data_IF_856023890134
#
_entry.id   IF_856023890134
#
_cell.length_a   1.000
_cell.length_b   1.000
_cell.length_c   1.000
_cell.angle_alpha   90.00
_cell.angle_beta   90.00
_cell.angle_gamma   90.00
#
_symmetry.space_group_name_H-M   'P 1'
#
loop_
_entity.id
_entity.type
_entity.pdbx_description
1 polymer ?
#
# COMPACT_ATOMS: atom_id res chain seq x y z
N UNK A 1 -5.81 -8.66 -3.55
CA UNK A 1 -6.34 -7.79 -4.41
C UNK A 1 -6.62 -6.53 -3.57
N UNK A 2 -6.66 -5.18 -4.02
CA UNK A 2 -6.64 -3.89 -4.56
C UNK A 2 -7.87 -3.41 -3.51
N UNK A 3 -8.18 -2.56 -2.81
CA UNK A 3 -9.62 -2.31 -2.12
C UNK A 3 -10.09 -0.89 -2.92
N UNK A 4 -11.33 -0.27 -3.77
CA UNK A 4 -11.29 0.93 -4.15
C UNK A 4 -12.55 1.79 -3.25
N UNK A 5 -11.91 2.98 -2.65
CA UNK A 5 -12.83 3.64 -1.54
C UNK A 5 -13.61 4.37 -2.64
N UNK A 6 -14.55 4.95 -2.68
CA UNK A 6 -15.25 5.90 -3.07
C UNK A 6 -14.95 6.99 -2.38
N UNK A 7 -15.22 7.71 -4.00
CA UNK A 7 -14.97 9.37 -3.79
C UNK A 7 -15.45 9.77 -2.61
N UNK A 8 -14.99 11.29 -2.31
CA UNK A 8 -15.19 12.03 -1.28
C UNK A 8 -15.43 13.28 -1.93
N UNK A 9 -16.60 13.85 -1.58
CA UNK A 9 -16.84 15.22 -2.38
C UNK A 9 -17.75 15.38 -3.58
N UNK A 10 -17.95 15.76 -4.63
CA UNK A 10 -18.71 16.52 -5.53
C UNK A 10 -18.77 15.47 -6.88
N UNK A 11 -19.82 15.42 -7.74
CA UNK A 11 -19.88 14.81 -8.89
C UNK A 11 -19.27 15.90 -10.92
N UNK A 12 -18.80 17.13 -10.23
CA UNK A 12 -18.33 17.98 -11.01
C UNK A 12 -17.22 17.55 -11.74
N UNK A 13 -16.58 18.41 -12.75
CA UNK A 13 -15.85 18.22 -13.16
C UNK A 13 -15.15 16.37 -14.22
N UNK A 14 -14.07 16.73 -15.09
CA UNK A 14 -13.57 15.05 -16.06
C UNK A 14 -13.24 14.15 -14.97
N UNK A 15 -13.84 13.09 -15.15
CA UNK A 15 -13.38 11.81 -14.13
C UNK A 15 -12.45 11.95 -14.41
N UNK A 16 -11.50 10.80 -13.62
CA UNK A 16 -10.10 10.50 -13.57
C UNK A 16 -9.80 8.64 -12.37
N UNK A 17 -9.01 8.28 -12.96
CA UNK A 17 -8.23 7.09 -12.59
C UNK A 17 -7.13 6.61 -12.81
N UNK A 18 -6.43 6.83 -12.23
CA UNK A 18 -4.73 6.25 -11.88
C UNK A 18 -4.83 4.67 -11.93
N UNK A 19 -6.03 3.80 -11.27
CA UNK A 19 -6.01 2.56 -11.36
C UNK A 19 -4.68 2.35 -9.85
N UNK A 20 -5.24 0.94 -9.73
CA UNK A 20 -4.27 0.40 -8.34
C UNK A 20 -3.75 -0.43 -8.36
N UNK A 21 -2.40 -0.24 -10.02
CA UNK A 21 -1.19 -1.11 -9.89
C UNK A 21 0.21 -0.43 -9.70
N UNK A 22 -0.12 0.58 -8.88
CA UNK A 22 1.25 0.89 -8.23
C UNK A 22 1.25 -0.04 -6.92
N UNK A 23 3.01 0.01 -6.54
CA UNK A 23 3.80 -0.10 -5.51
C UNK A 23 2.94 0.31 -4.16
N UNK A 24 3.61 1.48 -4.36
CA UNK A 24 2.71 3.02 -3.48
C UNK A 24 2.86 3.98 -3.86
N UNK A 25 2.50 5.13 -2.89
CA UNK A 25 2.63 6.96 -2.99
C UNK A 25 3.75 7.18 -2.33
N UNK A 26 4.45 7.95 -3.21
CA UNK A 26 5.82 8.88 -3.20
C UNK A 26 5.93 10.10 -2.60
N UNK A 27 5.20 10.99 -3.24
CA UNK A 27 5.27 12.34 -3.37
C UNK A 27 3.15 12.70 -3.89
N UNK A 28 3.06 13.72 -2.53
CA UNK A 28 1.73 14.69 -3.05
C UNK A 28 2.37 16.44 -3.42
N UNK A 29 1.69 16.48 -4.63
CA UNK A 29 1.59 17.85 -4.48
C UNK A 29 0.25 19.20 -4.73
N UNK A 30 0.00 19.49 -3.89
CA UNK A 30 -1.34 20.42 -3.91
C UNK A 30 -0.45 21.97 -4.34
N UNK A 31 -1.91 22.31 -4.70
CA UNK A 31 -1.76 23.88 -4.63
C UNK A 31 -3.69 24.29 -4.18
N UNK A 32 -3.84 25.54 -3.61
CA UNK A 32 -4.81 25.92 -3.29
C UNK A 32 -4.74 27.38 -3.96
N UNK A 33 -6.14 27.37 -4.19
CA UNK A 33 -6.61 28.41 -4.96
C UNK A 33 -7.54 29.09 -4.15
N UNK A 34 -8.24 30.37 -5.17
CA UNK A 34 -9.39 31.53 -4.67
C UNK A 34 -10.31 30.36 -3.46
N UNK A 35 -10.79 29.11 -4.06
CA UNK A 35 -11.95 28.66 -4.25
C UNK A 35 -12.13 27.41 -3.21
N UNK A 36 -11.08 26.72 -3.36
CA UNK A 36 -10.55 25.31 -2.43
C UNK A 36 -9.38 24.95 -3.37
N UNK A 37 -9.05 23.36 -2.97
CA UNK A 37 -7.91 22.99 -3.87
C UNK A 37 -8.30 23.36 -5.46
N UNK A 38 -7.20 24.02 -6.00
CA UNK A 38 -6.69 24.47 -7.52
C UNK A 38 -6.61 23.12 -7.59
N UNK A 39 -5.31 22.00 -7.61
CA UNK A 39 -5.01 21.00 -8.46
C UNK A 39 -4.43 20.07 -6.93
N UNK A 40 -4.37 19.11 -7.58
CA UNK A 40 -3.19 18.10 -6.97
C UNK A 40 -2.74 17.45 -8.24
N UNK A 41 -1.33 16.74 -7.63
CA UNK A 41 -0.66 15.63 -8.43
C UNK A 41 0.20 14.40 -7.84
N UNK A 42 0.68 13.48 -8.36
CA UNK A 42 0.94 12.46 -7.49
C UNK A 42 2.04 11.75 -8.12
N UNK A 43 2.77 11.50 -7.60
CA UNK A 43 3.82 10.62 -7.89
C UNK A 43 3.86 9.16 -7.29
N UNK A 44 4.08 8.19 -7.99
CA UNK A 44 3.86 7.02 -7.84
C UNK A 44 5.17 5.96 -8.03
N UNK A 45 5.17 4.95 -7.44
CA UNK A 45 5.95 3.31 -7.59
C UNK A 45 5.15 2.64 -8.32
N UNK A 46 5.90 2.23 -9.40
CA UNK A 46 5.59 1.12 -10.19
C UNK A 46 6.40 0.57 -10.88
N UNK A 47 6.34 -0.51 -9.98
CA UNK A 47 7.17 -1.76 -10.87
C UNK A 47 8.85 -1.62 -10.35
N UNK A 48 8.91 -0.55 -8.99
CA UNK A 48 10.13 0.07 -8.77
C UNK A 48 10.53 1.61 -9.21
N UNK A 49 10.14 1.61 -10.43
CA UNK A 49 10.20 3.15 -11.45
C UNK A 49 8.81 4.12 -10.70
N UNK A 50 10.08 5.67 -10.51
CA UNK A 50 9.02 6.44 -9.86
C UNK A 50 8.34 7.15 -11.59
N UNK A 51 6.87 7.18 -11.15
CA UNK A 51 5.93 7.93 -12.32
C UNK A 51 5.39 8.64 -11.72
N UNK A 52 5.23 10.37 -12.42
CA UNK A 52 4.45 10.92 -12.03
C UNK A 52 3.03 11.08 -12.90
N UNK A 53 2.46 11.50 -12.25
CA UNK A 53 0.82 11.81 -12.94
C UNK A 53 0.21 13.14 -13.76
N UNK A 54 -0.08 13.00 -14.71
CA UNK A 54 -0.62 14.59 -14.84
C UNK A 54 -1.50 15.27 -13.46
N UNK A 55 -1.54 16.29 -13.78
CA UNK A 55 -2.04 17.14 -12.77
C UNK A 55 -3.80 17.57 -12.77
N UNK A 56 -4.04 17.13 -11.98
CA UNK A 56 -6.20 17.26 -11.97
C UNK A 56 -6.39 18.62 -11.57
N UNK A 57 -6.66 18.87 -11.92
CA UNK A 57 -7.38 20.59 -11.77
C UNK A 57 -6.65 21.43 -13.03
N UNK A 58 -6.41 22.85 -12.63
CA UNK A 58 -5.37 23.90 -13.82
C UNK A 58 -4.58 24.34 -12.98
N UNK A 59 -3.40 24.41 -13.51
CA UNK A 59 -2.47 25.30 -12.50
C UNK A 59 -2.60 26.27 -12.15
N UNK A 60 -3.01 27.57 -13.14
CA UNK A 60 -3.28 28.98 -13.30
C UNK A 60 -2.31 29.60 -13.05
N UNK A 61 -2.21 30.76 -12.10
CA UNK A 61 -1.19 31.32 -11.31
C UNK A 61 -1.18 30.80 -9.76
N UNK A 62 -1.42 29.75 -9.49
CA UNK A 62 -1.74 28.69 -8.37
C UNK A 62 0.00 29.28 -7.44
N UNK A 63 0.68 29.29 -6.86
CA UNK A 63 2.01 28.65 -6.42
C UNK A 63 1.26 27.24 -6.00
N UNK A 64 2.32 26.24 -6.02
CA UNK A 64 2.17 25.34 -4.82
C UNK A 64 2.74 25.41 -3.69
N UNK A 65 2.08 24.53 -2.23
CA UNK A 65 2.59 24.11 -1.25
C UNK A 65 3.77 23.34 -1.37
N UNK A 66 4.15 23.31 0.15
CA UNK A 66 5.64 22.48 -0.12
C UNK A 66 4.91 20.82 -0.30
N UNK A 67 5.62 20.08 -0.97
CA UNK A 67 4.84 18.40 -1.32
C UNK A 67 5.21 17.55 -0.05
N UNK A 68 4.28 17.03 0.26
CA UNK A 68 4.19 15.85 1.13
C UNK A 68 4.83 14.71 0.56
N UNK A 69 5.92 14.75 1.00
CA UNK A 69 6.78 13.23 0.59
C UNK A 69 7.21 12.47 1.26
N UNK A 70 6.77 11.30 0.71
CA UNK A 70 6.81 9.67 1.80
C UNK A 70 8.03 8.62 1.69
N UNK A 71 8.93 8.49 2.36
CA UNK A 71 9.79 7.81 2.30
C UNK A 71 9.86 6.53 2.42
N UNK A 72 9.44 5.96 0.59
CA UNK A 72 8.87 4.41 0.23
C UNK A 72 10.37 3.58 0.96
N UNK A 73 10.73 2.11 1.14
CA UNK A 73 9.69 1.90 1.46
C UNK A 73 9.10 1.80 2.59
N UNK A 74 10.06 2.61 3.61
CA UNK A 74 9.14 2.31 5.32
C UNK A 74 8.26 3.74 5.67
N UNK A 75 8.55 5.01 4.69
CA UNK A 75 6.91 5.52 5.19
C UNK A 75 6.28 4.81 3.66
N UNK A 76 4.38 5.25 4.12
CA UNK A 76 3.51 4.76 3.21
C UNK A 76 2.09 5.95 3.91
N UNK A 77 1.45 5.98 2.99
CA UNK A 77 0.41 6.66 3.44
C UNK A 77 -0.36 5.92 3.73
N UNK A 78 -1.13 6.45 4.64
CA UNK A 78 -2.57 5.46 5.63
C UNK A 78 -3.76 6.07 5.62
N UNK A 79 -3.85 7.21 5.29
CA UNK A 79 -4.72 7.94 5.87
C UNK A 79 -4.90 9.37 4.98
N UNK A 80 -6.08 9.90 4.35
CA UNK A 80 -6.63 11.33 4.29
C UNK A 80 -7.66 11.74 4.87
N UNK A 81 -7.35 12.89 5.95
CA UNK A 81 -8.74 13.70 5.76
C UNK A 81 -9.15 14.69 4.88
N UNK A 82 -10.21 14.84 4.56
CA UNK A 82 -10.54 15.04 3.40
C UNK A 82 -11.99 16.00 3.84
N UNK A 83 -12.00 17.73 3.55
CA UNK A 83 -12.63 19.06 4.02
C UNK A 83 -13.56 19.09 2.72
N UNK A 84 -14.96 19.11 1.96
CA UNK A 84 -15.46 19.20 1.09
C UNK A 84 -16.75 20.18 1.60
N UNK A 85 -17.31 21.12 0.10
CA UNK A 85 -18.22 21.92 0.59
C UNK A 85 -19.49 20.63 -0.28
N UNK A 86 -20.74 21.04 0.34
CA UNK A 86 -22.08 20.37 0.00
C UNK A 86 -22.14 20.44 -1.72
N UNK A 87 -22.34 21.39 -2.32
CA UNK A 87 -21.66 21.27 -4.17
C UNK A 87 -20.51 20.10 -4.56
N UNK A 88 -20.21 20.11 -3.43
CA UNK A 88 -18.60 18.89 -3.79
C UNK A 88 -17.26 19.27 -3.56
N UNK A 89 -16.83 20.83 -3.87
CA UNK A 89 -15.58 21.08 -4.47
C UNK A 89 -14.99 20.88 -2.67
N UNK A 90 -13.74 20.29 -3.01
CA UNK A 90 -12.66 20.00 -2.07
C UNK A 90 -11.68 21.31 -1.58
N UNK A 91 -12.54 21.51 -0.29
CA UNK A 91 -11.60 22.54 0.40
C UNK A 91 -10.64 22.85 0.74
N UNK A 92 -10.04 21.57 1.74
CA UNK A 92 -8.89 20.85 2.01
C UNK A 92 -8.63 19.96 2.56
N UNK A 93 -7.43 19.86 2.84
CA UNK A 93 -6.55 18.01 2.87
C UNK A 93 -5.25 18.10 3.91
N UNK A 94 -5.49 16.85 4.51
CA UNK A 94 -4.33 16.71 5.47
C UNK A 94 -3.71 15.21 5.43
N UNK A 95 -2.83 14.99 4.98
CA UNK A 95 -2.63 13.23 4.83
C UNK A 95 -1.26 12.52 5.96
N UNK A 96 -1.72 11.49 6.39
CA UNK A 96 -0.99 10.75 7.31
C UNK A 96 -0.70 9.50 6.90
N UNK A 97 0.87 9.44 6.66
CA UNK A 97 1.68 8.73 6.89
C UNK A 97 1.64 7.56 8.06
N UNK A 98 2.30 6.42 8.05
CA UNK A 98 2.66 5.71 9.02
C UNK A 98 3.91 6.49 10.08
N UNK A 99 4.64 7.40 9.55
CA UNK A 99 5.31 8.03 10.41
C UNK A 99 5.08 9.79 10.36
N UNK A 100 4.44 10.11 9.75
CA UNK A 100 3.81 11.64 10.12
C UNK A 100 3.24 12.18 9.66
N UNK A 101 2.34 13.33 10.40
CA UNK A 101 0.79 14.04 9.58
C UNK A 101 1.35 15.44 8.84
N UNK A 102 0.58 15.49 7.65
CA UNK A 102 0.80 16.75 7.13
C UNK A 102 0.34 18.42 7.74
N UNK A 103 0.87 19.20 7.63
CA UNK A 103 0.18 20.68 7.74
C UNK A 103 -1.24 20.52 7.25
N UNK A 104 -2.37 21.05 7.38
CA UNK A 104 -3.57 21.56 7.28
C UNK A 104 -3.39 22.00 5.88
N UNK A 105 -3.77 21.93 4.55
CA UNK A 105 -3.82 22.05 3.62
C UNK A 105 -5.35 22.70 3.16
N UNK A 106 -5.52 24.25 2.77
CA UNK A 106 -6.34 25.10 2.07
C UNK A 106 -7.31 25.12 3.15
N UNK A 107 -8.76 25.46 3.25
CA UNK A 107 -9.57 26.22 4.12
C UNK A 107 -10.34 24.63 4.70
N UNK A 108 -10.54 25.12 6.13
CA UNK A 108 -11.02 24.57 6.87
C UNK A 108 -12.51 24.54 7.30
N UNK A 109 -13.29 24.16 6.23
CA UNK A 109 -14.49 24.42 6.01
C UNK A 109 -15.42 23.22 5.32
N UNK A 110 -17.08 23.31 5.67
CA UNK A 110 -17.82 21.93 4.89
C UNK A 110 -17.83 20.37 5.75
N UNK A 111 -18.23 20.26 5.16
CA UNK A 111 -18.19 18.51 5.52
C UNK A 111 -16.66 17.85 5.82
N UNK A 112 -16.49 17.07 6.83
CA UNK A 112 -14.89 16.44 7.20
C UNK A 112 -15.51 15.00 6.72
N UNK A 113 -14.22 14.53 6.33
CA UNK A 113 -14.59 13.29 5.85
C UNK A 113 -12.58 12.38 6.11
N UNK A 114 -12.60 10.77 5.85
CA UNK A 114 -11.78 10.05 5.64
C UNK A 114 -11.51 9.23 4.86
N UNK A 115 -10.74 9.44 3.64
CA UNK A 115 -10.04 7.79 2.97
C UNK A 115 -9.31 7.19 4.11
N UNK A 116 -9.95 5.93 4.64
CA UNK A 116 -9.06 5.13 5.40
C UNK A 116 -9.56 3.94 5.54
N UNK A 117 -8.54 2.94 5.34
CA UNK A 117 -9.14 1.13 5.33
C UNK A 117 -8.03 0.76 6.46
N UNK A 118 -8.57 0.26 7.62
CA UNK A 118 -8.09 -0.31 8.41
C UNK A 118 -6.52 -1.92 7.77
N UNK A 119 -5.56 -1.45 8.58
CA UNK A 119 -4.55 -2.37 8.48
C UNK A 119 -4.33 -2.26 7.09
N UNK A 120 -4.63 -1.06 5.74
CA UNK A 120 -3.80 -1.01 4.39
C UNK A 120 -3.47 0.55 4.47
N UNK A 121 -2.51 0.34 3.65
CA UNK A 121 -1.93 1.64 2.72
C UNK A 121 -2.45 2.30 1.37
N UNK A 122 -2.57 3.37 1.17
CA UNK A 122 -2.85 3.91 0.25
C UNK A 122 -2.22 3.41 -1.55
N UNK A 123 -2.28 3.30 -2.26
CA UNK A 123 -1.95 3.19 -3.65
C UNK A 123 -1.90 3.87 -4.73
N UNK A 124 -2.72 4.42 -4.97
CA UNK A 124 -3.72 5.02 -5.67
C UNK A 124 -4.79 5.67 -5.81
N UNK A 125 -5.02 6.76 -6.37
CA UNK A 125 -5.99 7.54 -6.67
C UNK A 125 -7.17 7.14 -7.75
N UNK A 126 -8.69 7.92 -7.21
CA UNK A 126 -9.61 8.14 -8.44
C UNK A 126 -10.07 9.24 -7.89
N UNK A 127 -11.04 10.13 -8.65
CA UNK A 127 -11.88 10.78 -8.70
C UNK A 127 -12.56 11.64 -10.13
N UNK A 128 -12.30 13.53 -9.55
CA UNK A 128 -13.03 14.34 -10.41
C UNK A 128 -12.31 15.24 -10.24
N UNK A 129 -12.24 16.36 -11.28
CA UNK A 129 -11.37 17.73 -11.71
C UNK A 129 -12.31 18.31 -12.95
N UNK A 130 -12.36 19.91 -12.48
CA UNK A 130 -12.53 20.71 -13.55
C UNK A 130 -11.84 21.61 -12.94
N UNK A 131 -11.69 22.84 -13.49
CA UNK A 131 -10.75 23.63 -12.60
C UNK A 131 -10.22 23.59 -11.54
N UNK A 132 -10.75 23.31 -10.48
CA UNK A 132 -10.43 22.86 -9.01
C UNK A 132 -10.62 21.06 -9.14
N UNK A 133 -9.87 20.97 -7.67
CA UNK A 133 -10.61 19.71 -7.51
C UNK A 133 -11.78 19.78 -6.86
N UNK A 134 -12.70 18.39 -7.40
CA UNK A 134 -14.29 18.19 -7.17
C UNK A 134 -14.41 17.07 -6.24
N UNK A 135 -13.70 16.02 -6.30
CA UNK A 135 -13.42 14.98 -5.72
C UNK A 135 -12.44 13.66 -5.33
N UNK A 136 -12.32 13.19 -4.39
CA UNK A 136 -11.19 12.34 -4.62
C UNK A 136 -11.38 11.12 -3.21
N UNK A 137 -11.10 10.26 -4.50
CA UNK A 137 -11.11 8.33 -3.59
C UNK A 137 -9.94 7.97 -3.69
N UNK A 138 -9.75 6.36 -2.83
CA UNK A 138 -8.35 5.69 -2.98
C UNK A 138 -8.11 4.41 -3.58
N UNK A 139 -7.60 3.97 -3.54
CA UNK A 139 -7.07 2.36 -3.73
C UNK A 139 -6.33 1.78 -2.75
N UNK A 140 -6.85 1.25 -1.65
CA UNK A 140 -6.03 0.57 -0.97
C UNK A 140 -5.61 -1.12 -0.65
N UNK A 141 -4.43 -1.10 -0.71
CA UNK A 141 -3.31 -3.03 -0.72
C UNK A 141 -3.42 -2.77 0.57
N UNK A 142 -3.01 -4.20 1.23
CA UNK A 142 -2.56 -4.56 2.55
C UNK A 142 -1.69 -4.23 2.95
N UNK A 143 -0.92 -4.33 3.95
CA UNK A 143 0.38 -3.86 4.35
C UNK A 143 1.04 -4.93 3.53
N UNK A 144 2.07 -4.67 2.62
CA UNK A 144 3.47 -6.03 2.58
C UNK A 144 4.72 -5.50 3.27
N UNK A 145 4.84 -5.99 4.52
CA UNK A 145 6.10 -6.09 5.34
C UNK A 145 7.23 -6.53 3.65
N UNK A 146 8.00 -4.98 3.65
CA UNK A 146 9.37 -5.97 2.85
C UNK A 146 10.31 -6.31 3.87
N UNK A 147 9.87 -7.89 3.68
CA UNK A 147 11.07 -9.26 4.47
C UNK A 147 12.24 -8.90 4.20
N UNK A 148 12.93 -7.97 4.84
CA UNK A 148 14.64 -8.13 4.46
C UNK A 148 14.99 -9.25 4.35
N UNK A 149 15.68 -10.25 3.74
CA UNK A 149 16.51 -11.59 4.44
C UNK A 149 16.82 -11.37 5.48
N UNK A 150 16.61 -12.01 6.78
CA UNK A 150 17.91 -12.24 7.38
C UNK A 150 19.28 -12.63 7.05
N UNK A 151 20.20 -12.12 7.78
CA UNK A 151 21.43 -12.94 7.93
C UNK A 151 21.44 -14.48 8.36
N UNK A 152 21.00 -15.27 7.15
CA UNK A 152 20.90 -16.84 7.95
C UNK A 152 21.90 -17.53 9.12
N UNK A 153 21.58 -18.50 9.94
CA UNK A 153 22.31 -18.42 10.79
C UNK A 153 22.72 -20.17 9.90
N UNK A 154 24.22 -19.98 10.46
CA UNK A 154 24.30 -21.52 10.25
C UNK A 154 24.14 -23.01 10.52
N UNK A 155 23.67 -23.68 9.42
CA UNK A 155 22.51 -24.96 9.62
C UNK A 155 23.48 -25.80 10.55
N UNK A 156 23.04 -26.65 11.35
CA UNK A 156 23.11 -27.74 12.00
C UNK A 156 22.92 -29.29 11.35
N UNK A 157 23.62 -29.98 11.07
CA UNK A 157 23.21 -31.08 10.60
C UNK A 157 24.49 -31.55 10.17
N UNK A 158 24.31 -32.38 8.87
CA UNK A 158 25.47 -32.66 7.65
C UNK A 158 25.73 -32.02 6.77
N UNK A 159 26.79 -31.94 5.99
CA UNK A 159 27.16 -31.17 4.35
C UNK A 159 26.75 -31.92 3.40
N UNK A 160 26.18 -33.20 3.58
CA UNK A 160 25.30 -33.27 2.46
C UNK A 160 23.84 -33.43 2.18
N UNK A 161 23.39 -33.59 1.28
CA UNK A 161 21.92 -32.69 0.31
C UNK A 161 21.96 -31.76 -0.46
N UNK A 162 20.59 -31.77 -1.03
CA UNK A 162 20.52 -30.39 -2.12
C UNK A 162 20.35 -29.48 -0.98
N UNK A 163 20.82 -28.37 -1.08
CA UNK A 163 20.30 -26.94 0.11
C UNK A 163 19.30 -26.21 -1.03
N UNK A 164 18.27 -25.55 0.10
CA UNK A 164 16.88 -25.17 0.00
C UNK A 164 17.06 -23.65 0.69
N UNK A 165 16.52 -22.79 0.23
CA UNK A 165 15.75 -21.80 1.24
C UNK A 165 14.79 -20.95 0.10
N UNK A 166 13.75 -21.74 1.66
CA UNK A 166 12.39 -20.87 1.06
C UNK A 166 12.37 -19.48 1.19
N UNK A 167 12.90 -18.78 1.55
CA UNK A 167 13.13 -17.18 1.75
C UNK A 167 12.74 -16.50 2.94
N UNK A 168 11.80 -15.13 2.78
CA UNK A 168 11.98 -14.65 3.61
C UNK A 168 10.03 -14.91 3.99
N UNK A 169 9.51 -14.34 5.29
CA UNK A 169 8.17 -14.47 5.21
C UNK A 169 7.49 -14.00 6.46
N UNK A 170 6.18 -12.99 6.85
CA UNK A 170 5.56 -12.70 8.03
C UNK A 170 5.75 -13.51 8.95
N UNK A 171 5.70 -14.83 8.88
CA UNK A 171 5.23 -15.80 9.87
C UNK A 171 5.19 -17.20 9.60
N UNK A 172 5.99 -18.27 10.18
CA UNK A 172 5.43 -19.55 10.00
C UNK A 172 4.19 -19.74 10.65
N UNK A 173 3.00 -20.15 9.82
CA UNK A 173 1.79 -20.56 10.26
C UNK A 173 1.33 -21.86 10.70
N UNK A 174 1.98 -22.85 9.57
CA UNK A 174 1.85 -24.32 10.32
C UNK A 174 3.27 -24.59 10.05
N UNK A 175 3.38 -26.08 10.34
CA UNK A 175 4.38 -26.96 10.20
C UNK A 175 4.28 -28.10 10.12
N UNK A 176 4.38 -28.95 9.14
CA UNK A 176 4.60 -30.34 8.76
C UNK A 176 5.78 -31.14 8.84
N UNK A 177 5.57 -31.97 9.12
CA UNK A 177 6.37 -32.99 9.65
C UNK A 177 6.17 -34.55 9.13
N UNK A 178 7.56 -35.20 7.98
CA UNK A 178 7.06 -36.55 7.76
C UNK A 178 7.87 -37.24 8.22
N UNK A 179 7.50 -38.29 8.95
CA UNK A 179 8.73 -39.53 9.64
C UNK A 179 8.76 -40.60 9.09
N UNK A 180 9.65 -41.14 9.01
CA UNK A 180 9.91 -42.11 8.19
C UNK A 180 11.10 -43.17 9.17
N UNK A 181 11.47 -44.79 8.99
CA UNK A 181 11.72 -45.35 9.89
C UNK A 181 13.11 -45.09 10.85
N UNK A 182 14.03 -44.02 10.36
CA UNK A 182 15.28 -43.61 10.34
C UNK A 182 15.23 -42.43 11.37
N UNK A 183 13.95 -41.41 10.94
CA UNK A 183 13.45 -39.86 11.76
C UNK A 183 12.52 -39.16 10.61
N UNK A 184 13.07 -37.76 10.59
CA UNK A 184 12.69 -37.20 9.94
C UNK A 184 13.11 -36.98 8.67
N UNK A 185 12.41 -37.11 7.60
CA UNK A 185 12.29 -37.33 5.99
C UNK A 185 11.80 -36.47 5.22
N UNK A 186 10.87 -35.84 5.31
CA UNK A 186 10.51 -34.54 5.20
C UNK A 186 9.76 -33.55 5.73
N UNK A 187 10.06 -32.06 5.42
CA UNK A 187 9.44 -31.03 6.15
C UNK A 187 8.41 -30.16 5.03
N UNK A 188 7.64 -29.36 5.60
CA UNK A 188 6.60 -28.85 4.61
C UNK A 188 5.95 -27.50 5.65
N UNK A 189 6.10 -26.19 5.74
CA UNK A 189 5.93 -25.25 5.58
C UNK A 189 4.85 -24.44 4.89
N UNK A 190 3.88 -23.70 6.39
CA UNK A 190 2.81 -23.17 5.52
C UNK A 190 3.16 -21.31 6.40
N UNK A 191 3.13 -20.31 5.35
CA UNK A 191 3.98 -19.05 5.76
C UNK A 191 2.75 -17.81 5.92
N UNK A 192 2.40 -16.39 6.23
CA UNK A 192 2.05 -16.08 6.17
C UNK A 192 2.55 -15.19 5.21
N UNK A 193 1.90 -14.29 4.36
CA UNK A 193 2.87 -13.51 3.28
C UNK A 193 1.33 -12.30 3.21
N UNK A 194 1.29 -11.84 4.16
CA UNK A 194 0.09 -10.53 4.09
C UNK A 194 -0.01 -9.93 2.70
N UNK A 195 -1.24 -10.09 2.34
CA UNK A 195 -2.59 -10.91 2.98
C UNK A 195 -2.75 -11.93 2.83
N UNK A 196 -1.94 -12.94 2.33
CA UNK A 196 -2.16 -13.98 1.49
C UNK A 196 -1.09 -15.38 2.28
N UNK A 197 -1.89 -16.70 2.66
CA UNK A 197 -0.90 -18.05 3.23
C UNK A 197 -0.33 -18.38 1.83
N UNK A 198 0.89 -18.80 1.30
CA UNK A 198 1.69 -19.82 1.21
C UNK A 198 2.07 -20.84 1.56
N UNK A 199 1.47 -21.97 0.96
CA UNK A 199 2.23 -23.31 1.14
C UNK A 199 3.56 -23.62 0.94
N UNK A 200 4.56 -23.52 1.03
CA UNK A 200 5.64 -23.70 0.77
C UNK A 200 6.16 -25.65 0.08
N UNK A 201 7.46 -25.62 -0.37
CA UNK A 201 7.27 -26.72 -1.24
C UNK A 201 7.82 -27.86 -0.11
N UNK A 202 7.65 -28.76 -0.53
CA UNK A 202 8.32 -30.16 0.70
C UNK A 202 9.47 -30.10 0.37
N UNK A 203 10.27 -30.36 1.51
CA UNK A 203 11.76 -30.43 1.80
C UNK A 203 12.16 -32.09 1.82
N UNK A 204 12.59 -32.75 1.23
CA UNK A 204 12.77 -34.35 1.96
C UNK A 204 12.38 -35.35 0.92
N UNK A 205 12.06 -36.31 1.22
CA UNK A 205 11.10 -37.18 0.31
C UNK A 205 10.01 -37.83 1.18
N UNK A 206 8.86 -38.15 0.12
CA UNK A 206 7.42 -38.53 1.01
C UNK A 206 7.64 -39.33 1.87
N UNK A 207 7.00 -39.76 2.62
CA UNK A 207 6.76 -41.02 3.43
C UNK A 207 4.84 -41.79 3.20
N UNK A 208 5.22 -43.38 3.17
CA UNK A 208 3.91 -43.90 3.00
C UNK A 208 3.35 -43.39 4.35
N UNK A 209 3.72 -42.97 5.55
CA UNK A 209 2.87 -42.37 6.78
C UNK A 209 1.98 -40.77 6.76
N UNK A 210 2.84 -40.16 5.49
CA UNK A 210 2.21 -38.78 5.39
C UNK A 210 2.62 -38.02 6.34
N UNK A 211 1.89 -36.66 6.22
CA UNK A 211 2.52 -35.38 7.21
C UNK A 211 1.42 -35.12 8.32
N UNK A 212 2.51 -35.28 9.16
CA UNK A 212 1.78 -34.83 10.84
C UNK A 212 1.74 -33.54 11.03
N UNK A 213 0.54 -32.65 11.06
CA UNK A 213 0.84 -31.25 11.69
C UNK A 213 1.13 -31.05 12.75
N UNK A 214 1.99 -30.16 13.31
CA UNK A 214 2.54 -30.07 14.59
C UNK A 214 2.40 -28.56 14.93
#
# INVERSE_FOLDING_TARGET
>A
MAQKVEAKGGKGGNQWDDGSDHDAVTKIQVAVGGMGIQYIQFDYVKNGQTEQTPLRGIKGSTIPTDPFVINHPEEHLVSIEIWYKPDGLIQGLRFISNKKTSRFIGYDRGTRSFLQVQDKKIIGFHGSAGDNLNSLGAYFAPLTIPLTPAKPLPALGSDDGTAWDDGAYVGVKKVYVGQAQDGISAVKFVYDKSPEEVTGEEHGKSTLLGFEEV
#
